data_IF_276467013948
#
_entry.id   IF_276467013948
#
_cell.length_a   1.000
_cell.length_b   1.000
_cell.length_c   1.000
_cell.angle_alpha   90.00
_cell.angle_beta   90.00
_cell.angle_gamma   90.00
#
_symmetry.space_group_name_H-M   'P 1'
#
loop_
_entity.id
_entity.type
_entity.pdbx_description
1 polymer ?
#
# COMPACT_ATOMS: atom_id res chain seq x y z
N UNK A 1 15.00 -38.65 -3.89
CA UNK A 1 13.52 -37.89 -4.10
C UNK A 1 13.93 -37.31 -1.93
N UNK A 2 14.86 -35.96 -2.07
CA UNK A 2 14.86 -35.97 -0.56
C UNK A 2 13.99 -34.43 -0.39
N UNK A 3 13.28 -34.57 0.43
CA UNK A 3 12.29 -33.87 1.11
C UNK A 3 12.93 -32.57 1.26
N UNK A 4 12.70 -30.76 0.95
CA UNK A 4 13.36 -29.76 1.27
C UNK A 4 12.73 -29.55 2.52
N UNK A 5 13.48 -29.77 3.03
CA UNK A 5 13.85 -29.45 5.11
C UNK A 5 13.46 -27.48 4.65
N UNK A 6 12.41 -27.14 4.77
CA UNK A 6 12.29 -25.55 4.30
C UNK A 6 13.34 -24.88 6.16
N UNK A 7 13.99 -24.38 5.69
CA UNK A 7 14.77 -23.51 7.02
C UNK A 7 13.74 -22.04 7.32
N UNK A 8 13.05 -22.65 8.30
CA UNK A 8 11.85 -22.02 9.15
C UNK A 8 12.69 -20.11 9.54
N UNK A 9 12.36 -19.23 9.02
CA UNK A 9 12.88 -17.79 9.14
C UNK A 9 12.35 -17.49 10.19
N UNK A 10 13.15 -16.85 11.35
CA UNK A 10 12.80 -16.07 12.62
C UNK A 10 11.28 -14.86 12.19
N UNK A 11 10.61 -15.01 12.96
CA UNK A 11 9.66 -13.74 13.36
C UNK A 11 9.86 -13.10 14.03
N UNK A 12 11.05 -11.79 13.23
CA UNK A 12 11.34 -10.41 14.42
C UNK A 12 11.01 -9.37 13.86
N UNK A 13 9.78 -9.62 12.76
CA UNK A 13 9.38 -8.33 12.21
C UNK A 13 8.34 -7.25 13.27
N UNK A 14 8.48 -6.25 13.94
CA UNK A 14 7.94 -5.31 14.39
C UNK A 14 7.18 -4.38 13.68
N UNK A 15 6.08 -4.03 13.88
CA UNK A 15 5.41 -3.00 13.46
C UNK A 15 5.44 -1.98 12.65
N UNK A 16 7.12 -1.39 13.53
CA UNK A 16 7.35 -0.59 12.23
C UNK A 16 8.03 -1.08 11.08
N UNK A 17 8.40 -2.19 11.01
CA UNK A 17 9.32 -2.79 10.29
C UNK A 17 7.87 -3.55 8.73
N UNK A 18 6.69 -3.73 9.29
CA UNK A 18 6.05 -4.08 8.02
C UNK A 18 5.24 -2.82 7.58
N UNK A 19 4.70 -1.44 8.79
CA UNK A 19 4.92 -0.18 8.40
C UNK A 19 6.07 0.41 6.61
N UNK A 20 6.99 0.34 7.22
CA UNK A 20 7.99 0.80 6.20
C UNK A 20 7.90 -0.41 4.41
N UNK A 21 7.87 -1.55 5.08
CA UNK A 21 7.63 -2.31 4.03
C UNK A 21 6.53 -2.19 3.46
N UNK A 22 5.15 -2.30 3.85
CA UNK A 22 3.66 -1.65 3.44
C UNK A 22 4.05 -0.58 2.62
N UNK A 23 4.32 0.44 3.65
CA UNK A 23 4.46 2.11 2.86
C UNK A 23 5.33 2.02 1.68
N UNK A 24 6.52 1.71 1.66
CA UNK A 24 7.52 1.59 1.12
C UNK A 24 7.49 1.18 -0.43
N UNK A 25 6.51 0.16 -0.48
CA UNK A 25 6.15 -1.20 -1.44
C UNK A 25 5.41 -0.32 -2.44
N UNK A 26 4.25 0.51 -1.59
CA UNK A 26 3.09 1.04 -1.72
C UNK A 26 3.59 2.36 -2.71
N UNK A 27 4.18 3.49 -2.53
CA UNK A 27 4.60 4.34 -2.89
C UNK A 27 5.77 4.46 -4.26
N UNK A 28 6.23 3.25 -4.27
CA UNK A 28 7.22 2.54 -5.33
C UNK A 28 6.46 2.64 -6.57
N UNK A 29 5.14 1.43 -5.92
CA UNK A 29 4.25 1.22 -7.48
C UNK A 29 3.55 2.04 -8.13
N UNK A 30 3.75 3.30 -7.97
CA UNK A 30 3.31 4.52 -8.92
C UNK A 30 2.47 5.64 -8.67
N UNK A 31 3.18 5.83 -7.12
CA UNK A 31 2.39 6.69 -6.90
C UNK A 31 3.22 8.72 -7.57
N UNK A 32 4.18 8.31 -8.30
CA UNK A 32 4.39 9.77 -9.08
C UNK A 32 3.41 9.65 -10.39
N UNK A 33 2.74 8.62 -10.90
CA UNK A 33 2.31 8.39 -12.41
C UNK A 33 0.72 9.35 -12.19
N UNK A 34 0.73 8.61 -10.99
CA UNK A 34 -1.77 8.67 -10.74
C UNK A 34 -1.80 10.05 -10.28
N UNK A 35 -1.01 10.69 -9.60
CA UNK A 35 -1.14 11.75 -9.71
C UNK A 35 -0.94 12.71 -10.39
N UNK A 36 0.01 12.81 -11.74
CA UNK A 36 0.22 13.45 -12.84
C UNK A 36 -0.86 13.71 -13.67
N UNK A 37 -1.56 12.10 -13.64
CA UNK A 37 -2.75 11.92 -14.80
C UNK A 37 -3.86 12.49 -14.21
N UNK A 38 -4.07 12.33 -13.05
CA UNK A 38 -5.10 13.09 -12.17
C UNK A 38 -5.29 14.50 -12.17
N UNK A 39 -3.95 15.31 -12.22
CA UNK A 39 -3.73 16.40 -11.83
C UNK A 39 -4.18 17.28 -13.63
N UNK A 40 -4.11 16.58 -14.43
CA UNK A 40 -4.08 16.86 -15.81
C UNK A 40 -5.92 16.63 -15.89
N UNK A 41 -6.66 15.70 -15.65
CA UNK A 41 -7.79 16.09 -15.72
C UNK A 41 -8.56 16.56 -14.95
N UNK A 42 -8.22 16.90 -13.53
CA UNK A 42 -8.99 17.64 -12.67
C UNK A 42 -8.33 18.68 -12.29
N UNK A 43 -7.08 19.30 -12.88
CA UNK A 43 -6.78 20.89 -12.53
C UNK A 43 -6.20 20.40 -10.85
N UNK A 44 -6.49 21.54 -10.20
CA UNK A 44 -6.51 22.02 -8.66
C UNK A 44 -7.57 21.25 -7.68
N UNK A 45 -8.30 20.71 -8.12
CA UNK A 45 -9.36 19.45 -7.62
C UNK A 45 -8.44 18.36 -7.58
N UNK A 46 -7.50 17.81 -8.06
CA UNK A 46 -6.62 16.73 -7.85
C UNK A 46 -6.88 16.68 -6.15
N UNK A 47 -6.65 17.33 -5.35
CA UNK A 47 -6.43 17.08 -3.51
C UNK A 47 -7.88 16.33 -3.39
N UNK A 48 -8.82 17.06 -3.50
CA UNK A 48 -10.68 16.57 -3.47
C UNK A 48 -10.34 15.18 -3.83
N UNK A 49 -10.41 14.91 -4.84
CA UNK A 49 -9.85 13.40 -6.01
C UNK A 49 -9.75 12.62 -4.72
N UNK A 50 -8.46 12.53 -4.65
CA UNK A 50 -7.58 11.92 -3.89
C UNK A 50 -8.29 11.70 -1.98
N UNK A 51 -8.43 13.10 -1.32
CA UNK A 51 -8.95 12.85 -0.03
C UNK A 51 -10.33 11.76 -0.17
N UNK A 52 -11.17 12.06 -1.47
CA UNK A 52 -12.49 11.37 -1.48
C UNK A 52 -11.94 9.79 -1.56
N UNK A 53 -11.15 9.66 -3.01
CA UNK A 53 -10.39 8.18 -2.52
C UNK A 53 -10.03 7.71 -1.65
N UNK A 54 -9.35 7.82 -1.18
CA UNK A 54 -8.81 7.69 -0.02
C UNK A 54 -9.73 7.69 1.72
N UNK A 55 -11.01 8.02 1.17
CA UNK A 55 -12.43 7.79 2.30
C UNK A 55 -12.85 6.80 2.04
N UNK A 56 -13.43 6.60 0.52
CA UNK A 56 -13.53 5.24 -0.21
C UNK A 56 -12.90 4.02 0.25
N UNK A 57 -11.33 4.35 0.41
CA UNK A 57 -10.49 3.06 0.29
C UNK A 57 -10.08 2.97 1.74
N UNK A 58 -10.77 3.06 2.69
CA UNK A 58 -10.53 3.26 4.38
C UNK A 58 -11.32 1.42 4.47
N UNK A 59 -12.53 1.50 3.90
CA UNK A 59 -13.21 0.58 4.34
C UNK A 59 -12.70 -1.19 4.25
N UNK A 60 -12.15 -1.03 2.80
CA UNK A 60 -11.32 -2.07 2.06
C UNK A 60 -10.11 -2.51 2.58
N UNK A 61 -9.44 -1.10 3.41
CA UNK A 61 -8.30 -1.54 4.12
C UNK A 61 -8.49 -2.19 5.39
N UNK A 62 -9.39 -1.78 6.35
CA UNK A 62 -9.76 -1.94 7.23
C UNK A 62 -9.94 -3.89 7.19
N UNK A 63 -11.40 -3.83 6.18
CA UNK A 63 -11.24 -5.55 6.05
C UNK A 63 -10.17 -6.62 5.74
N UNK A 64 -8.88 -5.82 5.01
CA UNK A 64 -7.85 -6.65 4.47
C UNK A 64 -6.97 -6.51 6.19
N UNK A 65 -6.80 -5.64 7.09
CA UNK A 65 -6.31 -5.50 8.14
C UNK A 65 -7.08 -6.62 9.06
N UNK A 66 -8.37 -7.15 9.09
CA UNK A 66 -8.73 -8.12 10.09
C UNK A 66 -8.65 -9.69 9.50
N UNK A 67 -8.35 -9.54 8.09
CA UNK A 67 -8.15 -10.74 7.46
C UNK A 67 -6.97 -11.49 7.90
#
# INVERSE_FOLDING_TARGET
MAASEGHRLSKELTLLDVYVIGTGSMLSAGFFLLPGIAASKTGTSVVLAYFLASVLAVPALLSKAEL
#
